data_IF_671822448361
#
_entry.id   IF_671822448361
#
_cell.length_a   1.000
_cell.length_b   1.000
_cell.length_c   1.000
_cell.angle_alpha   90.00
_cell.angle_beta   90.00
_cell.angle_gamma   90.00
#
_symmetry.space_group_name_H-M   'P 1'
#
loop_
_entity.id
_entity.type
_entity.pdbx_description
1 polymer ?
#
# COMPACT_ATOMS: atom_id res chain seq x y z
N UNK A 1 42.46 -3.92 -7.93
CA UNK A 1 42.79 -3.61 -9.38
C UNK A 1 44.36 -4.68 -9.39
N UNK A 2 45.07 -5.09 -8.99
CA UNK A 2 46.06 -5.59 -9.17
C UNK A 2 45.83 -7.22 -9.16
N UNK A 3 45.38 -7.58 -8.46
CA UNK A 3 44.71 -9.17 -8.13
C UNK A 3 44.09 -9.42 -9.11
N UNK A 4 42.62 -8.84 -10.05
CA UNK A 4 41.90 -9.27 -11.82
C UNK A 4 43.11 -9.20 -12.71
N UNK A 5 44.08 -8.36 -12.42
CA UNK A 5 45.45 -8.08 -13.88
C UNK A 5 46.27 -9.43 -14.10
N UNK A 6 46.36 -9.65 -12.85
CA UNK A 6 47.58 -10.89 -12.25
C UNK A 6 46.70 -12.29 -13.04
N UNK A 7 45.26 -12.03 -12.34
CA UNK A 7 44.31 -13.47 -12.75
C UNK A 7 43.87 -13.52 -14.47
N UNK A 8 43.80 -12.14 -14.88
CA UNK A 8 44.01 -11.97 -16.39
C UNK A 8 44.62 -12.46 -17.59
N UNK A 9 45.85 -12.17 -17.14
CA UNK A 9 47.42 -12.57 -17.78
C UNK A 9 47.52 -14.47 -17.79
N UNK A 10 47.44 -14.46 -16.29
CA UNK A 10 46.96 -16.28 -16.55
C UNK A 10 45.44 -17.29 -16.91
N UNK A 11 44.63 -16.30 -17.61
CA UNK A 11 43.30 -16.97 -18.24
C UNK A 11 42.97 -17.46 -16.96
N UNK A 12 42.88 -17.31 -16.08
CA UNK A 12 42.42 -18.26 -14.77
C UNK A 12 40.44 -18.11 -14.93
N UNK A 13 40.35 -19.15 -15.18
CA UNK A 13 38.70 -20.13 -14.97
C UNK A 13 37.83 -19.20 -13.96
N UNK A 14 38.60 -18.93 -12.97
CA UNK A 14 37.79 -18.22 -11.77
C UNK A 14 37.97 -16.63 -12.28
N UNK A 15 38.25 -15.85 -13.46
CA UNK A 15 37.72 -14.94 -13.75
C UNK A 15 36.33 -14.73 -14.55
N UNK A 16 36.03 -15.82 -15.35
CA UNK A 16 34.95 -15.84 -15.76
C UNK A 16 33.73 -15.71 -14.63
N UNK A 17 33.62 -16.85 -13.65
CA UNK A 17 32.86 -16.60 -12.71
C UNK A 17 32.66 -15.54 -12.01
N UNK A 18 33.80 -14.78 -11.76
CA UNK A 18 34.29 -13.38 -10.84
C UNK A 18 32.96 -12.67 -11.68
N UNK A 19 33.74 -12.33 -13.18
CA UNK A 19 32.58 -11.14 -13.76
C UNK A 19 31.08 -11.38 -14.08
N UNK A 20 30.74 -12.53 -14.03
CA UNK A 20 29.58 -13.07 -14.08
C UNK A 20 28.84 -12.74 -12.38
N UNK A 21 29.10 -13.11 -11.55
CA UNK A 21 29.10 -12.18 -10.38
C UNK A 21 28.85 -10.80 -9.54
N UNK A 22 30.43 -10.22 -10.39
CA UNK A 22 30.25 -8.83 -10.62
C UNK A 22 29.26 -8.09 -11.09
N UNK A 23 28.86 -9.14 -12.49
CA UNK A 23 27.47 -8.23 -13.34
C UNK A 23 26.22 -8.27 -11.99
N UNK A 24 26.14 -9.82 -11.18
CA UNK A 24 24.93 -9.82 -10.94
C UNK A 24 24.65 -8.83 -9.36
N UNK A 25 25.97 -8.53 -9.13
CA UNK A 25 26.03 -7.50 -8.15
C UNK A 25 25.25 -6.02 -8.61
N UNK A 26 26.00 -5.75 -9.47
CA UNK A 26 25.90 -4.67 -10.49
C UNK A 26 24.21 -4.68 -10.89
N UNK A 27 23.47 -5.50 -11.59
CA UNK A 27 22.31 -5.23 -11.49
C UNK A 27 21.34 -5.18 -10.25
N UNK A 28 21.70 -5.93 -9.70
CA UNK A 28 20.68 -5.85 -7.84
C UNK A 28 21.33 -4.66 -7.27
N UNK A 29 22.39 -4.00 -7.52
CA UNK A 29 22.25 -2.88 -6.66
C UNK A 29 21.51 -2.22 -7.61
N UNK A 30 21.91 -1.64 -9.24
CA UNK A 30 20.67 -0.66 -9.79
C UNK A 30 19.46 -0.91 -9.42
N UNK A 31 18.64 -1.68 -9.49
CA UNK A 31 17.40 -2.78 -8.93
C UNK A 31 17.37 -2.18 -7.68
N UNK A 32 18.00 -2.09 -6.67
CA UNK A 32 17.68 -1.84 -4.72
C UNK A 32 17.93 -0.41 -5.08
N UNK A 33 18.97 0.45 -5.71
CA UNK A 33 18.44 1.78 -5.95
C UNK A 33 17.35 2.18 -6.14
N UNK A 34 16.62 1.63 -7.23
CA UNK A 34 15.57 2.27 -8.30
C UNK A 34 14.10 1.90 -7.25
N UNK A 35 14.26 0.81 -6.33
CA UNK A 35 13.09 0.64 -5.74
C UNK A 35 13.34 1.24 -4.75
N UNK A 36 14.26 1.62 -4.00
CA UNK A 36 13.86 2.41 -2.54
C UNK A 36 13.69 3.88 -3.50
N UNK A 37 14.46 4.63 -4.26
CA UNK A 37 14.05 5.75 -5.04
C UNK A 37 12.49 5.57 -5.16
N UNK A 38 11.67 4.76 -5.37
CA UNK A 38 10.36 4.84 -5.90
C UNK A 38 9.49 4.72 -4.41
N UNK A 39 10.00 3.44 -3.38
CA UNK A 39 9.00 3.77 -2.34
C UNK A 39 9.19 4.62 -1.68
N UNK A 40 10.71 5.29 -1.81
CA UNK A 40 10.45 6.72 -0.90
C UNK A 40 9.59 7.84 -0.95
N UNK A 41 9.27 7.87 -2.57
CA UNK A 41 8.38 8.76 -2.40
C UNK A 41 6.78 8.16 -1.97
N UNK A 42 6.57 7.23 -1.72
CA UNK A 42 5.17 6.91 -0.90
C UNK A 42 5.69 7.61 0.47
N UNK A 43 6.89 7.56 1.33
CA UNK A 43 6.71 7.74 2.42
C UNK A 43 5.64 8.44 3.60
N UNK A 44 5.74 9.74 3.16
CA UNK A 44 5.00 10.70 3.56
C UNK A 44 3.90 10.92 3.68
N UNK A 45 2.79 9.54 2.63
CA UNK A 45 1.71 8.94 2.27
C UNK A 45 1.53 8.06 3.36
N UNK A 46 2.18 7.47 3.71
CA UNK A 46 2.38 5.69 4.74
C UNK A 46 1.69 6.37 5.96
N UNK A 47 2.90 7.06 6.43
CA UNK A 47 2.97 7.90 7.93
C UNK A 47 1.44 8.11 8.35
N UNK A 48 0.48 8.58 7.76
CA UNK A 48 -0.89 8.94 8.11
C UNK A 48 -1.25 7.35 8.45
N UNK A 49 -0.96 6.55 7.62
CA UNK A 49 -1.33 4.99 7.93
C UNK A 49 -1.36 4.35 8.74
N UNK A 50 0.18 4.95 10.01
CA UNK A 50 0.39 4.21 11.25
C UNK A 50 0.03 4.81 12.23
N UNK A 51 0.31 6.56 11.79
CA UNK A 51 -0.21 7.55 13.43
C UNK A 51 -1.89 8.32 13.28
N UNK A 52 -2.07 8.35 11.83
CA UNK A 52 -2.92 9.31 11.79
C UNK A 52 -4.20 8.31 12.17
N UNK A 53 -5.48 9.18 12.52
CA UNK A 53 -7.02 8.76 11.98
C UNK A 53 -7.78 8.36 10.94
N UNK A 54 -8.70 7.76 10.95
CA UNK A 54 -9.03 7.50 9.70
C UNK A 54 -9.79 8.48 8.60
N UNK A 55 -9.75 9.73 9.18
CA UNK A 55 -9.81 11.20 8.49
C UNK A 55 -8.61 11.60 7.85
N UNK A 56 -7.41 11.61 8.57
CA UNK A 56 -6.47 12.17 7.69
C UNK A 56 -6.06 10.79 6.80
N UNK A 57 -6.25 9.05 6.68
CA UNK A 57 -5.76 8.92 6.10
C UNK A 57 -6.71 8.97 4.81
N UNK A 58 -8.12 9.35 4.74
CA UNK A 58 -8.69 9.78 3.78
C UNK A 58 -8.39 10.89 3.04
N UNK A 59 -7.97 11.54 3.82
CA UNK A 59 -7.34 13.25 2.79
C UNK A 59 -5.92 12.59 1.80
N UNK A 60 -5.56 12.05 2.58
CA UNK A 60 -4.08 11.27 1.68
C UNK A 60 -4.12 10.17 1.15
N UNK A 61 -5.19 9.27 0.82
CA UNK A 61 -5.35 8.21 -0.18
C UNK A 61 -5.24 8.89 -1.65
N UNK A 62 -5.90 9.95 -2.41
CA UNK A 62 -6.20 10.25 -3.72
C UNK A 62 -4.31 10.69 -4.00
N UNK A 63 -3.58 11.16 -3.00
CA UNK A 63 -2.27 10.93 -3.67
C UNK A 63 -1.33 10.51 -3.18
N UNK A 64 -1.47 9.22 -2.38
CA UNK A 64 -0.82 7.88 -2.52
C UNK A 64 -1.32 6.96 -3.91
N UNK A 65 -2.85 6.73 -3.89
CA UNK A 65 -3.18 5.92 -4.80
C UNK A 65 -2.04 6.46 -6.49
N UNK A 66 -2.24 8.33 -6.46
CA UNK A 66 -1.57 8.53 -8.04
C UNK A 66 -0.24 8.14 -7.78
N UNK A 67 0.63 8.60 -6.51
CA UNK A 67 1.90 7.53 -6.89
C UNK A 67 2.48 6.74 -6.77
N UNK A 68 1.74 5.74 -6.83
CA UNK A 68 1.51 4.42 -6.59
C UNK A 68 1.37 3.82 -8.20
N UNK A 69 -0.06 4.99 -9.13
CA UNK A 69 -0.38 4.97 -10.34
C UNK A 69 1.48 5.16 -10.81
N UNK A 70 2.14 6.51 -10.62
CA UNK A 70 3.64 6.67 -11.01
C UNK A 70 4.50 6.10 -11.33
N UNK A 71 4.33 5.32 -10.28
CA UNK A 71 5.68 4.74 -10.10
C UNK A 71 5.29 2.91 -10.91
N UNK A 72 3.97 2.40 -10.72
CA UNK A 72 3.74 1.51 -11.59
C UNK A 72 3.58 2.12 -13.36
N UNK A 73 3.72 3.05 -13.93
CA UNK A 73 4.10 3.34 -15.30
C UNK A 73 5.48 3.54 -15.73
N UNK A 74 6.23 4.23 -14.33
CA UNK A 74 8.05 4.68 -14.61
C UNK A 74 8.84 3.61 -14.04
N UNK A 75 8.35 2.78 -12.56
CA UNK A 75 9.37 1.99 -12.44
C UNK A 75 10.13 0.86 -13.26
N UNK A 76 11.44 0.72 -12.81
CA UNK A 76 11.95 -0.39 -13.87
C UNK A 76 11.43 -1.57 -13.60
N UNK A 77 12.04 -2.12 -11.97
CA UNK A 77 11.83 -2.96 -11.40
C UNK A 77 11.05 -3.35 -10.38
N UNK A 78 10.63 -1.92 -9.99
CA UNK A 78 9.45 -2.32 -8.88
C UNK A 78 7.80 -2.54 -9.46
N UNK A 79 7.62 -2.10 -10.89
CA UNK A 79 6.55 -2.45 -11.15
C UNK A 79 5.46 -3.80 -11.91
N UNK A 80 6.65 -4.75 -11.26
CA UNK A 80 5.79 -6.01 -11.39
C UNK A 80 4.21 -6.09 -10.64
N UNK A 81 3.61 -6.77 -11.15
CA UNK A 81 2.31 -6.93 -10.79
C UNK A 81 2.21 -7.96 -9.33
N UNK A 82 2.67 -9.15 -9.14
CA UNK A 82 3.20 -9.22 -7.54
C UNK A 82 3.57 -8.06 -6.63
N UNK A 83 4.61 -7.26 -7.22
CA UNK A 83 5.20 -5.92 -6.16
C UNK A 83 4.43 -5.62 -5.86
N UNK A 84 3.21 -4.93 -7.02
CA UNK A 84 2.55 -3.82 -6.10
C UNK A 84 1.07 -4.52 -5.49
N UNK A 85 1.04 -5.77 -6.16
CA UNK A 85 -0.10 -6.29 -5.55
C UNK A 85 0.02 -6.29 -4.06
N UNK A 86 1.30 -7.22 -3.62
CA UNK A 86 1.40 -7.13 -2.01
C UNK A 86 1.30 -5.52 -1.14
N UNK A 87 2.11 -4.63 -2.47
CA UNK A 87 2.04 -3.27 -1.51
C UNK A 87 0.38 -2.82 -1.18
N UNK A 88 -0.50 -3.48 -1.89
CA UNK A 88 -1.87 -3.00 -2.00
C UNK A 88 -2.39 -3.56 -0.50
N UNK A 89 -2.30 -5.22 -0.46
CA UNK A 89 -2.43 -5.58 0.48
C UNK A 89 -1.75 -5.30 1.42
N UNK A 90 -0.40 -5.09 1.67
CA UNK A 90 -0.07 -4.56 2.84
C UNK A 90 -0.77 -3.24 3.46
N UNK A 91 -0.50 -2.24 2.46
CA UNK A 91 -1.70 -0.87 2.88
C UNK A 91 -3.17 -1.00 3.26
N UNK A 92 -3.62 -1.70 2.71
CA UNK A 92 -4.95 -2.30 2.98
C UNK A 92 -5.03 -3.05 4.30
N UNK A 93 -4.10 -3.78 4.74
CA UNK A 93 -3.85 -4.14 6.31
C UNK A 93 -3.78 -3.47 7.49
N UNK A 94 -3.11 -2.31 6.19
CA UNK A 94 -2.46 -1.22 8.04
C UNK A 94 -3.94 -0.14 7.73
N UNK A 95 -4.41 0.45 6.90
CA UNK A 95 -5.60 0.70 6.95
C UNK A 95 -6.89 0.43 7.92
N UNK A 96 -7.50 -0.82 7.91
CA UNK A 96 -8.00 -1.79 8.70
C UNK A 96 -7.49 -1.60 10.07
N UNK A 97 -5.80 -1.75 10.16
CA UNK A 97 -5.15 -1.17 11.45
C UNK A 97 -5.46 0.14 11.85
N UNK A 98 -5.44 1.10 11.32
CA UNK A 98 -5.61 2.40 11.59
C UNK A 98 -7.07 2.15 12.35
N UNK A 99 -8.22 1.98 11.29
CA UNK A 99 -9.33 1.90 11.16
C UNK A 99 -10.13 1.09 12.68
N UNK A 100 -8.97 -0.11 12.89
CA UNK A 100 -9.47 -0.69 14.16
C UNK A 100 -9.14 -0.05 15.79
N UNK A 101 -7.85 0.67 15.49
CA UNK A 101 -7.19 1.27 16.34
C UNK A 101 -8.04 3.00 16.83
N UNK A 102 -8.45 3.10 15.97
CA UNK A 102 -10.06 4.90 16.28
C UNK A 102 -10.91 3.89 16.71
N UNK A 103 -11.31 2.92 16.67
CA UNK A 103 -12.66 2.33 17.45
C UNK A 103 -12.21 2.07 19.20
N UNK A 104 -10.81 1.12 19.14
CA UNK A 104 -10.34 1.21 20.30
C UNK A 104 -9.88 2.12 21.42
N UNK A 105 -9.79 3.10 20.81
CA UNK A 105 -8.54 4.06 21.16
C UNK A 105 -9.24 5.12 22.77
N UNK A 106 -10.10 5.06 22.97
CA UNK A 106 -10.80 5.71 24.42
C UNK A 106 -10.80 3.93 25.42
N UNK A 107 -10.73 2.60 25.35
CA UNK A 107 -10.82 1.59 25.61
C UNK A 107 -11.53 1.01 25.30
N UNK A 108 -12.16 0.50 25.96
CA UNK A 108 -14.02 -0.29 26.17
C UNK A 108 -15.01 -0.28 24.94
N UNK A 109 -14.56 -0.18 23.39
CA UNK A 109 -15.86 0.15 22.48
C UNK A 109 -17.56 0.17 23.55
N UNK A 110 -17.63 -0.82 24.32
CA UNK A 110 -18.89 -0.90 25.06
C UNK A 110 -19.26 0.03 25.69
N UNK A 111 -17.99 1.22 26.54
CA UNK A 111 -18.09 2.28 27.59
C UNK A 111 -17.90 3.01 27.48
N UNK A 112 -17.64 3.55 25.57
CA UNK A 112 -17.57 4.67 24.92
C UNK A 112 -19.02 5.53 24.79
N UNK A 113 -19.32 7.01 24.50
CA UNK A 113 -20.46 7.62 24.12
C UNK A 113 -20.59 6.66 22.98
N UNK A 114 -22.39 6.27 22.90
CA UNK A 114 -22.69 5.40 21.64
C UNK A 114 -22.20 6.32 20.35
N UNK A 115 -22.44 7.48 20.31
CA UNK A 115 -21.87 9.00 19.85
C UNK A 115 -20.67 9.26 19.24
N UNK A 116 -19.93 8.93 20.08
CA UNK A 116 -18.49 9.08 19.30
C UNK A 116 -17.70 7.66 18.82
N UNK A 117 -18.22 6.35 19.60
CA UNK A 117 -18.37 5.10 18.68
C UNK A 117 -19.07 5.11 17.14
N UNK A 118 -20.45 5.18 17.14
CA UNK A 118 -20.69 5.81 15.96
C UNK A 118 -19.77 6.47 15.17
N UNK A 119 -19.50 7.84 15.11
CA UNK A 119 -18.52 8.55 14.39
C UNK A 119 -17.21 8.31 13.69
N UNK A 120 -16.63 7.41 14.85
CA UNK A 120 -15.19 6.58 14.50
C UNK A 120 -15.97 5.33 13.47
N UNK A 121 -17.10 4.53 13.57
CA UNK A 121 -17.15 3.75 12.94
C UNK A 121 -17.75 4.27 11.70
N UNK A 122 -18.24 5.07 11.71
CA UNK A 122 -18.70 5.46 10.48
C UNK A 122 -17.71 6.60 9.31
N UNK A 123 -16.63 6.59 10.10
CA UNK A 123 -15.08 7.03 9.35
C UNK A 123 -15.00 5.92 8.80
N UNK A 124 -14.33 4.89 9.78
CA UNK A 124 -14.36 3.66 8.81
C UNK A 124 -14.75 3.25 7.71
N UNK A 125 -16.34 3.28 7.60
CA UNK A 125 -16.68 3.10 6.76
C UNK A 125 -16.30 3.90 5.18
N UNK A 126 -16.28 5.33 5.57
CA UNK A 126 -15.89 6.22 4.83
C UNK A 126 -14.55 5.92 4.19
N UNK A 127 -13.46 5.53 5.09
CA UNK A 127 -12.16 5.10 4.70
C UNK A 127 -12.35 4.25 3.19
N UNK A 128 -12.81 3.20 3.54
CA UNK A 128 -12.81 2.06 2.70
C UNK A 128 -13.36 2.34 1.05
N UNK A 129 -14.92 3.36 1.47
CA UNK A 129 -15.26 3.76 0.41
C UNK A 129 -14.31 5.04 -0.86
N UNK A 130 -13.89 5.91 -0.26
CA UNK A 130 -12.69 6.76 -0.81
C UNK A 130 -11.60 6.12 -1.51
N UNK A 131 -11.27 5.09 -0.38
CA UNK A 131 -9.95 3.87 -0.96
C UNK A 131 -9.95 3.08 -2.49
N UNK A 132 -11.71 2.64 -2.69
CA UNK A 132 -12.16 2.49 -3.97
C UNK A 132 -12.66 3.26 -4.97
N UNK A 133 -13.58 4.32 -4.92
CA UNK A 133 -13.23 5.38 -5.03
C UNK A 133 -11.66 6.05 -6.04
N UNK A 134 -11.45 6.36 -5.31
CA UNK A 134 -9.73 7.07 -5.45
C UNK A 134 -8.72 5.73 -6.45
N UNK A 135 -9.17 4.80 -6.33
CA UNK A 135 -8.72 3.29 -6.87
C UNK A 135 -9.07 3.31 -8.35
N UNK A 136 -10.45 3.28 -8.37
CA UNK A 136 -11.56 3.43 -9.40
C UNK A 136 -10.98 4.44 -10.37
N UNK A 137 -10.70 6.01 -9.51
CA UNK A 137 -10.19 6.79 -10.48
C UNK A 137 -8.57 6.78 -11.31
N UNK A 138 -8.07 5.98 -10.77
CA UNK A 138 -6.06 5.62 -10.99
C UNK A 138 -6.43 4.62 -11.89
N UNK A 139 -7.44 3.89 -11.51
CA UNK A 139 -7.61 3.00 -13.15
C UNK A 139 -7.91 3.37 -14.64
N UNK A 140 -9.10 4.97 -14.30
CA UNK A 140 -9.67 5.44 -15.12
C UNK A 140 -8.61 6.39 -16.15
N UNK A 141 -7.41 6.35 -15.18
CA UNK A 141 -6.81 7.82 -15.56
C UNK A 141 -5.80 6.67 -16.49
N UNK A 142 -5.68 4.97 -16.09
CA UNK A 142 -4.82 4.56 -16.80
C UNK A 142 -5.29 4.05 -18.26
N UNK A 143 -6.73 3.74 -17.80
CA UNK A 143 -7.37 3.74 -19.59
C UNK A 143 -7.16 4.80 -20.37
N UNK A 144 -7.43 6.11 -19.66
CA UNK A 144 -6.48 7.24 -20.62
C UNK A 144 -6.08 7.09 -21.82
N UNK A 145 -5.35 6.09 -21.24
CA UNK A 145 -3.75 6.16 -22.27
C UNK A 145 -3.39 4.58 -22.35
N UNK A 146 -4.04 4.06 -23.34
CA UNK A 146 -4.34 2.71 -23.90
C UNK A 146 -2.85 2.28 -24.10
N UNK A 147 -1.79 3.07 -24.69
CA UNK A 147 -0.21 2.56 -25.10
C UNK A 147 0.40 2.66 -23.54
N UNK A 148 0.06 2.78 -22.53
CA UNK A 148 0.60 2.83 -21.05
C UNK A 148 0.58 1.66 -20.72
N UNK A 149 1.46 0.87 -19.54
CA UNK A 149 1.16 -0.09 -18.78
C UNK A 149 -0.30 0.32 -17.78
N UNK A 150 -0.88 -1.41 -18.50
CA UNK A 150 -2.84 -1.12 -17.76
C UNK A 150 -2.16 -2.02 -16.26
N UNK A 151 -3.49 -1.40 -15.87
CA UNK A 151 -3.80 -2.32 -14.03
C UNK A 151 -4.84 -3.13 -14.22
N UNK A 152 -3.92 -4.47 -14.41
CA UNK A 152 -4.80 -5.07 -14.50
C UNK A 152 -4.53 -6.26 -12.80
N UNK A 153 -5.43 -5.85 -11.76
CA UNK A 153 -4.55 -6.37 -10.33
C UNK A 153 -6.06 -7.00 -9.72
N UNK A 154 -6.05 -8.22 -9.26
CA UNK A 154 -7.28 -8.92 -8.44
C UNK A 154 -7.95 -7.73 -7.59
N UNK A 155 -9.09 -6.95 -7.69
CA UNK A 155 -9.58 -6.36 -6.56
C UNK A 155 -9.64 -6.79 -5.30
N UNK A 156 -9.81 -7.66 -5.11
CA UNK A 156 -10.47 -9.26 -4.07
C UNK A 156 -9.05 -9.08 -2.93
N UNK A 157 -7.68 -9.52 -3.69
CA UNK A 157 -6.78 -9.71 -3.25
C UNK A 157 -6.85 -7.73 -2.19
N UNK A 158 -7.19 -6.76 -2.80
CA UNK A 158 -6.45 -5.44 -2.58
C UNK A 158 -8.04 -5.37 -1.06
N UNK A 159 -9.07 -5.21 -1.85
CA UNK A 159 -10.21 -4.75 -1.12
C UNK A 159 -10.63 -5.56 -0.04
N UNK A 160 -10.84 -7.37 -0.07
CA UNK A 160 -11.82 -8.44 -0.14
C UNK A 160 -11.68 -8.34 1.21
N UNK A 161 -10.29 -8.22 1.99
CA UNK A 161 -10.46 -8.21 3.49
C UNK A 161 -10.55 -6.82 3.84
N UNK A 162 -10.66 -5.89 3.77
CA UNK A 162 -11.79 -4.22 3.87
C UNK A 162 -12.85 -4.67 3.89
N UNK A 163 -13.56 -4.97 2.62
CA UNK A 163 -14.92 -5.54 2.46
C UNK A 163 -15.61 -5.94 3.76
N UNK A 164 -14.80 -7.51 4.21
CA UNK A 164 -15.19 -8.11 5.30
C UNK A 164 -15.25 -7.32 6.45
N UNK A 165 -14.33 -6.62 6.59
CA UNK A 165 -13.87 -5.43 7.55
C UNK A 165 -15.40 -4.49 7.75
N UNK A 166 -15.80 -3.79 6.19
CA UNK A 166 -16.72 -2.90 7.21
C UNK A 166 -18.04 -3.67 6.94
N UNK A 167 -18.03 -4.77 6.61
CA UNK A 167 -19.67 -5.69 6.70
C UNK A 167 -19.58 -5.85 8.47
N UNK A 168 -18.65 -5.81 8.76
CA UNK A 168 -18.65 -6.38 10.48
C UNK A 168 -18.81 -4.40 10.94
N UNK A 169 -18.37 -3.80 10.91
CA UNK A 169 -18.05 -2.26 11.05
C UNK A 169 -19.95 -2.04 11.03
N UNK A 170 -20.27 -2.39 9.94
CA UNK A 170 -22.19 -2.01 9.88
C UNK A 170 -22.77 -2.31 10.72
N UNK A 171 -22.88 -3.64 10.91
CA UNK A 171 -23.38 -4.49 12.38
C UNK A 171 -23.28 -3.74 13.37
N UNK A 172 -22.20 -3.38 14.07
CA UNK A 172 -22.11 -2.37 14.94
C UNK A 172 -22.79 -1.08 14.91
N UNK A 173 -22.39 -0.53 13.56
CA UNK A 173 -23.26 0.94 13.58
C UNK A 173 -24.88 0.61 13.89
N UNK A 174 -25.72 -0.54 13.45
CA UNK A 174 -26.55 -1.06 13.53
C UNK A 174 -27.52 -1.05 15.38
N UNK A 175 -26.34 -1.71 15.23
CA UNK A 175 -26.66 -2.13 17.08
C UNK A 175 -26.34 -0.71 17.59
N UNK A 176 -25.01 0.22 17.82
CA UNK A 176 -24.88 1.27 18.49
C UNK A 176 -26.27 2.20 18.08
N UNK A 177 -26.48 2.23 16.72
CA UNK A 177 -27.42 3.76 16.74
C UNK A 177 -29.10 3.08 17.05
N UNK A 178 -29.09 1.21 17.30
CA UNK A 178 -30.61 1.20 18.23
C UNK A 178 -30.27 1.32 19.91
N UNK A 179 -28.93 1.08 20.35
CA UNK A 179 -28.66 1.16 21.81
C UNK A 179 -29.28 3.07 21.39
N UNK A 180 -28.58 4.05 21.11
CA UNK A 180 -29.10 5.22 21.35
C UNK A 180 -30.23 5.91 20.85
N UNK A 181 -31.23 5.34 19.78
CA UNK A 181 -32.57 5.34 19.48
C UNK A 181 -33.15 5.11 21.01
N UNK A 182 -33.13 4.28 21.31
CA UNK A 182 -33.68 3.57 22.75
C UNK A 182 -33.18 3.61 24.05
N UNK A 183 -31.82 4.84 24.81
CA UNK A 183 -31.38 4.86 25.20
C UNK A 183 -31.70 6.62 25.73
#
# INVERSE_FOLDING_TARGET
RAVVGVLQTIKSRVLKRWKAVDNMITDAANEAKDNVKYLHTLDKYIEPLYVGDPAAIMETLPGLLNNIRMMHTIARYYSSTPRMTNLFRKITEQMIAACRKSVEADGNMWEQPSKQILANLRACLQTNQQYQASYALMRQQLADNPKGKQFDFNENIIFGKFDLFCRRVEKLVDMFSTVQQFS
#
